data_IF_005460066864
#
_entry.id   IF_005460066864
#
_cell.length_a   1.000
_cell.length_b   1.000
_cell.length_c   1.000
_cell.angle_alpha   90.00
_cell.angle_beta   90.00
_cell.angle_gamma   90.00
#
_symmetry.space_group_name_H-M   'P 1'
#
loop_
_entity.id
_entity.type
_entity.pdbx_description
1 polymer ?
#
# COMPACT_ATOMS: atom_id res chain seq x y z
N UNK A 1 67.94 23.19 40.36
CA UNK A 1 68.85 22.29 39.84
C UNK A 1 68.79 20.93 39.96
N UNK A 2 67.93 20.27 38.73
CA UNK A 2 68.40 20.38 37.10
C UNK A 2 69.15 19.31 36.79
N UNK A 3 68.44 18.83 36.24
CA UNK A 3 68.50 17.29 35.13
C UNK A 3 67.46 16.49 34.76
N UNK A 4 66.77 16.76 33.30
CA UNK A 4 67.32 16.58 32.36
C UNK A 4 65.91 15.20 32.29
N UNK A 5 65.09 15.42 31.49
CA UNK A 5 63.82 14.41 30.83
C UNK A 5 65.10 13.49 29.78
N UNK A 6 64.56 12.15 30.11
CA UNK A 6 65.41 11.16 29.01
C UNK A 6 63.82 10.45 28.17
N UNK A 7 64.03 10.33 27.15
CA UNK A 7 62.77 9.94 25.95
C UNK A 7 63.03 8.17 25.32
N UNK A 8 61.76 8.25 25.45
CA UNK A 8 61.24 6.59 24.92
C UNK A 8 61.62 5.67 23.97
N UNK A 9 61.42 4.87 24.76
CA UNK A 9 61.34 3.67 23.16
C UNK A 9 60.95 2.22 23.94
N UNK A 10 59.89 1.29 24.24
CA UNK A 10 60.14 0.25 24.40
C UNK A 10 59.47 -0.06 23.62
N UNK A 11 60.41 -0.84 22.44
CA UNK A 11 59.94 -1.43 21.36
C UNK A 11 59.81 -2.74 21.50
N UNK A 12 57.79 -3.19 21.63
CA UNK A 12 57.70 -4.51 21.94
C UNK A 12 57.26 -4.96 20.25
N UNK A 13 58.21 -6.07 20.29
CA UNK A 13 58.11 -6.98 19.14
C UNK A 13 56.63 -6.93 18.73
N UNK A 14 56.20 -7.02 17.72
CA UNK A 14 54.82 -7.19 16.65
C UNK A 14 55.40 -9.01 16.44
N UNK A 15 54.69 -10.41 16.93
CA UNK A 15 54.61 -11.17 16.05
C UNK A 15 54.11 -10.61 14.86
N UNK A 16 55.22 -11.61 13.80
CA UNK A 16 55.15 -11.72 12.75
C UNK A 16 53.69 -12.73 12.49
N UNK A 17 52.46 -12.12 12.02
CA UNK A 17 51.69 -12.76 11.50
C UNK A 17 52.07 -14.09 10.27
N UNK A 18 52.24 -15.27 11.05
CA UNK A 18 52.26 -16.64 10.23
C UNK A 18 51.70 -16.44 8.95
N UNK A 19 51.88 -15.76 7.66
CA UNK A 19 51.69 -16.02 6.45
C UNK A 19 50.64 -17.83 6.15
N UNK A 20 49.67 -17.82 6.14
CA UNK A 20 49.14 -19.08 6.31
C UNK A 20 49.74 -19.57 4.91
N UNK A 21 50.11 -20.53 5.18
CA UNK A 21 50.41 -21.81 3.65
C UNK A 21 49.84 -21.77 2.88
N UNK A 22 49.62 -21.05 1.46
CA UNK A 22 48.96 -21.46 0.69
C UNK A 22 48.64 -22.85 0.69
N UNK A 23 47.30 -23.48 1.01
CA UNK A 23 47.14 -24.71 0.87
C UNK A 23 47.00 -25.00 -0.65
N UNK A 24 47.85 -26.03 -1.37
CA UNK A 24 47.45 -25.99 -2.86
C UNK A 24 45.86 -26.98 -2.69
N UNK A 25 44.95 -25.62 -3.36
CA UNK A 25 44.14 -26.03 -3.52
C UNK A 25 43.48 -26.52 -5.22
N UNK A 26 43.61 -27.97 -5.14
CA UNK A 26 43.72 -28.79 -6.09
C UNK A 26 43.01 -28.19 -7.49
N UNK A 27 43.44 -27.99 -8.36
CA UNK A 27 43.04 -27.23 -9.42
C UNK A 27 41.67 -27.95 -9.90
N UNK A 28 40.22 -27.55 -9.65
CA UNK A 28 39.60 -28.04 -10.24
C UNK A 28 40.02 -28.35 -11.65
N UNK A 29 39.20 -29.54 -12.31
CA UNK A 29 39.10 -29.39 -13.85
C UNK A 29 38.36 -28.40 -14.64
N UNK A 30 38.56 -28.14 -15.19
CA UNK A 30 37.85 -27.51 -16.26
C UNK A 30 36.25 -28.18 -16.56
N UNK A 31 34.98 -27.56 -16.31
CA UNK A 31 34.39 -28.11 -16.17
C UNK A 31 33.56 -28.58 -17.76
N UNK A 32 33.14 -29.74 -17.89
CA UNK A 32 32.84 -30.12 -19.33
C UNK A 32 31.47 -30.32 -19.33
N UNK A 33 30.38 -30.46 -18.02
CA UNK A 33 29.30 -30.31 -17.80
C UNK A 33 28.61 -28.86 -17.29
N UNK A 34 28.09 -28.58 -17.58
CA UNK A 34 26.99 -27.35 -17.14
C UNK A 34 25.99 -27.38 -17.09
N UNK A 35 25.00 -27.72 -15.16
CA UNK A 35 23.89 -28.20 -15.28
C UNK A 35 22.91 -26.28 -15.06
N UNK A 36 21.89 -26.09 -15.43
CA UNK A 36 21.48 -24.86 -14.74
C UNK A 36 19.80 -25.46 -14.30
N UNK A 37 20.26 -24.99 -13.20
CA UNK A 37 18.48 -25.22 -12.03
C UNK A 37 17.90 -24.15 -11.81
N UNK A 38 16.82 -23.30 -12.15
CA UNK A 38 16.11 -21.84 -11.94
C UNK A 38 14.80 -22.82 -11.44
N UNK A 39 14.41 -23.86 -10.55
CA UNK A 39 13.46 -24.72 -10.50
C UNK A 39 13.29 -24.41 -8.65
N UNK A 40 11.98 -24.25 -8.41
CA UNK A 40 11.22 -24.20 -6.93
C UNK A 40 10.25 -24.93 -6.79
N UNK A 41 9.99 -26.08 -6.09
CA UNK A 41 11.44 -26.80 -5.58
C UNK A 41 12.67 -27.02 -6.50
N UNK A 42 13.87 -27.15 -6.26
CA UNK A 42 15.16 -27.69 -7.22
C UNK A 42 14.79 -28.97 -7.82
N UNK A 43 15.58 -28.73 -8.80
CA UNK A 43 15.43 -30.71 -10.21
C UNK A 43 16.90 -31.19 -9.37
N UNK A 44 18.27 -30.65 -9.15
CA UNK A 44 19.37 -31.05 -9.21
C UNK A 44 19.80 -30.76 -7.58
N UNK A 45 19.91 -32.39 -7.10
CA UNK A 45 20.15 -32.29 -6.00
C UNK A 45 21.66 -31.18 -5.69
N UNK A 46 22.01 -30.97 -4.48
CA UNK A 46 23.03 -29.82 -4.68
C UNK A 46 24.42 -30.16 -4.64
N UNK A 47 24.12 -31.51 -3.84
CA UNK A 47 25.58 -32.61 -4.12
C UNK A 47 26.38 -32.29 -5.84
N UNK A 48 25.68 -31.97 -6.61
CA UNK A 48 26.22 -32.04 -7.88
C UNK A 48 27.48 -31.12 -7.95
N UNK A 49 27.47 -30.13 -7.30
CA UNK A 49 28.26 -28.94 -6.42
C UNK A 49 29.83 -30.02 -6.58
N UNK A 50 29.70 -30.65 -6.14
CA UNK A 50 30.89 -31.64 -5.54
C UNK A 50 31.57 -32.14 -6.57
N UNK A 51 30.87 -33.26 -7.36
CA UNK A 51 31.07 -33.57 -8.57
C UNK A 51 32.31 -33.03 -9.55
N UNK A 52 33.13 -33.70 -10.15
CA UNK A 52 34.84 -33.16 -10.66
C UNK A 52 33.50 -32.62 -12.48
N UNK A 53 34.25 -32.01 -13.10
CA UNK A 53 33.98 -31.71 -14.36
C UNK A 53 32.79 -31.20 -14.50
N UNK A 54 32.01 -31.16 -13.44
CA UNK A 54 30.54 -30.40 -13.15
C UNK A 54 29.96 -28.86 -12.96
N UNK A 55 29.73 -28.14 -13.53
CA UNK A 55 29.03 -27.25 -13.21
C UNK A 55 27.60 -26.61 -12.90
N UNK A 56 27.40 -26.81 -11.61
CA UNK A 56 25.89 -26.58 -11.48
C UNK A 56 25.56 -24.96 -10.99
N UNK A 57 25.07 -24.39 -12.13
CA UNK A 57 24.37 -22.45 -11.59
C UNK A 57 22.93 -23.04 -11.22
N UNK A 58 22.67 -23.11 -10.06
CA UNK A 58 21.55 -22.28 -9.35
C UNK A 58 20.52 -21.37 -9.45
N UNK A 59 19.65 -20.60 -8.82
CA UNK A 59 19.15 -19.45 -8.24
C UNK A 59 20.05 -18.46 -7.35
N UNK A 60 20.48 -19.33 -6.04
CA UNK A 60 21.71 -19.14 -5.08
C UNK A 60 23.04 -18.70 -5.86
N UNK A 61 23.59 -19.59 -7.02
CA UNK A 61 24.71 -19.19 -7.46
C UNK A 61 24.72 -17.89 -8.31
N UNK A 62 23.42 -17.55 -8.81
CA UNK A 62 23.64 -16.59 -9.90
C UNK A 62 22.82 -15.10 -9.00
N UNK A 63 22.57 -15.79 -7.60
CA UNK A 63 21.88 -13.86 -6.95
C UNK A 63 23.28 -13.77 -5.98
N UNK A 64 24.80 -14.79 -5.70
CA UNK A 64 25.50 -14.62 -5.21
C UNK A 64 26.79 -13.49 -6.60
N UNK A 65 26.27 -14.29 -7.77
CA UNK A 65 27.27 -13.39 -8.66
C UNK A 65 26.65 -12.08 -9.69
N UNK A 66 25.70 -12.12 -9.21
CA UNK A 66 24.60 -10.61 -9.14
C UNK A 66 25.06 -9.79 -8.41
N UNK A 67 25.59 -10.02 -7.41
CA UNK A 67 25.51 -9.23 -5.63
C UNK A 67 26.57 -7.78 -5.98
N UNK A 68 27.52 -8.38 -6.81
CA UNK A 68 28.67 -6.81 -6.95
C UNK A 68 28.27 -6.52 -8.63
N UNK A 69 27.31 -6.69 -9.49
CA UNK A 69 26.70 -5.85 -10.67
C UNK A 69 26.04 -4.86 -10.44
N UNK A 70 26.22 -3.58 -11.12
CA UNK A 70 25.83 -2.53 -11.01
C UNK A 70 24.32 -1.70 -10.89
N UNK A 71 23.66 -3.02 -10.53
CA UNK A 71 21.97 -3.08 -11.06
C UNK A 71 21.52 -2.18 -9.76
N UNK A 72 22.67 -2.07 -8.75
CA UNK A 72 21.96 -1.38 -7.56
C UNK A 72 21.41 0.23 -8.17
N UNK A 73 22.00 1.10 -8.94
CA UNK A 73 20.73 2.14 -8.59
C UNK A 73 19.84 1.93 -9.53
N UNK A 74 19.54 0.68 -10.81
CA UNK A 74 18.27 0.42 -11.28
C UNK A 74 17.49 0.23 -9.96
N UNK A 75 17.79 -1.31 -8.94
CA UNK A 75 16.82 -1.33 -8.17
C UNK A 75 16.78 -0.11 -7.17
N UNK A 76 17.04 1.27 -7.02
CA UNK A 76 16.81 2.21 -6.21
C UNK A 76 15.69 2.56 -6.69
N UNK A 77 15.80 2.89 -8.23
CA UNK A 77 14.86 3.94 -8.97
C UNK A 77 13.64 2.89 -8.82
N UNK A 78 13.72 1.36 -8.88
CA UNK A 78 12.22 0.60 -8.45
C UNK A 78 11.68 0.71 -7.38
N UNK A 79 12.47 1.01 -6.30
CA UNK A 79 12.01 0.60 -4.60
C UNK A 79 11.37 1.65 -4.45
N UNK A 80 11.90 2.91 -5.66
CA UNK A 80 10.83 4.54 -5.29
C UNK A 80 9.71 4.40 -6.29
N UNK A 81 9.88 3.57 -7.19
CA UNK A 81 8.17 3.57 -8.03
C UNK A 81 7.16 3.07 -7.00
N UNK A 82 8.03 1.81 -6.16
CA UNK A 82 7.14 0.68 -5.75
C UNK A 82 6.24 1.22 -4.49
N UNK A 83 7.48 2.29 -3.76
CA UNK A 83 7.23 2.85 -2.95
C UNK A 83 6.49 4.03 -2.77
N UNK A 84 6.18 4.70 -4.18
CA UNK A 84 5.24 5.58 -4.42
C UNK A 84 3.74 5.56 -4.66
N UNK A 85 3.76 3.88 -5.49
CA UNK A 85 2.82 3.20 -5.77
C UNK A 85 2.14 2.85 -4.31
N UNK A 86 2.77 1.95 -3.42
CA UNK A 86 2.25 1.62 -1.80
C UNK A 86 1.96 2.94 -1.14
N UNK A 87 2.35 4.28 -1.39
CA UNK A 87 1.78 4.99 -0.89
C UNK A 87 0.51 5.47 -1.41
N UNK A 88 0.13 5.83 -2.75
CA UNK A 88 -0.85 6.23 -3.69
C UNK A 88 -2.40 5.05 -3.53
N UNK A 89 -1.55 3.73 -3.28
CA UNK A 89 -2.63 2.66 -2.83
C UNK A 89 -3.22 2.83 -1.47
N UNK A 90 -2.50 3.13 -0.78
CA UNK A 90 -2.94 3.29 0.60
C UNK A 90 -3.72 4.56 0.76
N UNK A 91 -3.45 5.46 0.50
CA UNK A 91 -4.54 6.74 0.42
C UNK A 91 -5.76 6.20 -0.87
N UNK A 92 -5.50 5.66 -2.00
CA UNK A 92 -6.85 4.70 -2.17
C UNK A 92 -7.99 4.42 -1.54
N UNK A 93 -7.24 3.39 -0.56
CA UNK A 93 -7.97 2.48 -0.16
C UNK A 93 -8.41 3.60 1.18
N UNK A 94 -7.56 4.59 1.92
CA UNK A 94 -8.38 5.04 3.10
C UNK A 94 -9.62 6.18 3.06
N UNK A 95 -9.52 6.44 1.57
CA UNK A 95 -10.33 7.30 0.34
C UNK A 95 -11.85 5.96 0.20
N UNK A 96 -11.74 5.32 0.31
CA UNK A 96 -12.42 4.21 -0.24
C UNK A 96 -13.42 4.21 1.19
N UNK A 97 -13.20 3.93 1.91
CA UNK A 97 -13.52 3.39 3.40
C UNK A 97 -14.15 4.89 3.95
N UNK A 98 -14.10 6.14 3.30
CA UNK A 98 -15.28 6.97 3.60
C UNK A 98 -16.26 7.42 2.93
N UNK A 99 -16.08 6.56 1.37
CA UNK A 99 -17.47 6.31 0.64
C UNK A 99 -18.56 6.37 0.99
N UNK A 100 -18.85 5.06 1.98
CA UNK A 100 -19.89 4.83 2.50
C UNK A 100 -20.70 5.32 3.09
N UNK A 101 -19.51 6.09 4.18
CA UNK A 101 -20.46 7.49 5.20
C UNK A 101 -20.85 8.17 4.57
N UNK A 102 -20.59 8.82 3.00
CA UNK A 102 -20.68 9.89 2.81
C UNK A 102 -22.18 9.52 2.23
N UNK A 103 -22.24 8.47 1.38
CA UNK A 103 -23.58 7.43 0.71
C UNK A 103 -24.45 7.96 2.14
N UNK A 104 -24.34 7.13 3.30
CA UNK A 104 -25.03 7.10 4.38
C UNK A 104 -25.65 8.46 4.62
N UNK A 105 -25.00 9.37 4.91
CA UNK A 105 -24.77 10.81 5.09
C UNK A 105 -26.21 11.30 3.92
N UNK A 106 -26.01 11.51 2.78
CA UNK A 106 -26.97 11.65 1.79
C UNK A 106 -27.92 10.78 1.52
N UNK A 107 -28.20 9.52 2.23
CA UNK A 107 -29.23 9.39 2.28
C UNK A 107 -30.16 9.71 3.37
N UNK A 108 -29.19 9.77 4.87
CA UNK A 108 -29.92 10.12 5.89
C UNK A 108 -31.32 11.61 5.62
N UNK A 109 -30.10 12.51 4.79
CA UNK A 109 -30.63 13.87 4.62
C UNK A 109 -31.42 14.13 3.39
N UNK A 110 -31.78 12.52 2.60
CA UNK A 110 -32.79 12.33 1.55
C UNK A 110 -34.22 12.18 2.27
N UNK A 111 -34.02 10.91 3.49
CA UNK A 111 -35.04 10.58 4.45
C UNK A 111 -35.44 11.82 5.00
N UNK A 112 -35.15 12.49 5.49
CA UNK A 112 -35.39 14.44 6.38
C UNK A 112 -36.11 15.00 5.27
N UNK A 113 -36.05 15.35 3.69
CA UNK A 113 -36.30 15.83 3.57
C UNK A 113 -37.51 15.11 3.06
N UNK A 114 -38.17 14.16 2.49
CA UNK A 114 -38.98 13.16 2.40
C UNK A 114 -40.48 13.66 3.91
N UNK A 115 -39.41 13.28 4.46
CA UNK A 115 -40.49 13.64 6.16
C UNK A 115 -40.90 14.69 6.28
N UNK A 116 -40.34 15.78 6.15
CA UNK A 116 -40.62 17.60 5.87
C UNK A 116 -41.75 17.72 4.55
N UNK A 117 -41.54 17.09 3.76
CA UNK A 117 -42.31 17.20 2.38
C UNK A 117 -43.75 16.47 2.79
N UNK A 118 -43.91 15.07 3.59
CA UNK A 118 -45.01 14.82 3.78
C UNK A 118 -45.44 15.23 5.16
N UNK A 119 -44.59 16.21 5.75
CA UNK A 119 -45.16 16.99 6.79
C UNK A 119 -46.08 18.42 6.08
N UNK A 120 -45.40 18.74 5.05
CA UNK A 120 -45.90 19.40 4.26
C UNK A 120 -47.18 19.45 3.85
N UNK A 121 -47.84 18.37 3.18
CA UNK A 121 -48.41 17.92 2.20
C UNK A 121 -49.82 18.10 3.40
N UNK A 122 -49.48 17.19 4.51
CA UNK A 122 -50.47 17.15 5.59
C UNK A 122 -51.35 18.34 6.22
N UNK A 123 -50.64 19.98 6.38
CA UNK A 123 -50.27 21.37 6.62
C UNK A 123 -50.91 22.05 5.65
N UNK A 124 -50.89 21.55 4.32
CA UNK A 124 -51.17 22.79 3.22
C UNK A 124 -51.92 21.32 2.16
N UNK A 125 -52.93 20.93 2.55
CA UNK A 125 -54.21 20.00 1.43
C UNK A 125 -53.79 20.83 0.29
N UNK A 126 -53.87 21.95 -0.04
CA UNK A 126 -54.98 22.75 -0.87
C UNK A 126 -53.61 23.41 -1.61
N UNK A 127 -52.28 22.68 -1.72
CA UNK A 127 -51.27 23.25 -2.14
C UNK A 127 -50.98 22.46 -3.80
N UNK A 128 -50.95 23.53 -4.28
CA UNK A 128 -51.17 22.69 -6.28
C UNK A 128 -50.04 22.46 -5.74
N UNK A 129 -49.85 20.94 -7.01
CA UNK A 129 -48.94 20.24 -7.40
C UNK A 129 -47.80 20.91 -8.20
N UNK A 130 -47.99 21.79 -8.63
CA UNK A 130 -46.67 22.50 -9.86
C UNK A 130 -45.93 23.18 -7.89
N UNK A 131 -46.36 24.42 -7.50
CA UNK A 131 -46.16 24.56 -6.36
C UNK A 131 -45.52 23.99 -5.36
N UNK A 132 -45.68 22.77 -5.02
CA UNK A 132 -45.10 21.12 -4.49
C UNK A 132 -43.72 20.89 -4.58
N UNK A 133 -44.03 20.74 -6.06
CA UNK A 133 -42.41 20.30 -6.99
C UNK A 133 -41.87 21.80 -6.56
N UNK A 134 -42.06 22.70 -7.32
CA UNK A 134 -40.92 23.49 -7.39
C UNK A 134 -40.11 23.54 -5.68
N UNK A 135 -41.19 23.83 -4.43
CA UNK A 135 -40.47 24.04 -3.24
C UNK A 135 -39.33 21.91 -3.00
N UNK A 136 -39.98 21.17 -3.29
CA UNK A 136 -39.38 19.57 -3.06
C UNK A 136 -37.95 20.27 -3.95
N UNK A 137 -37.98 20.31 -5.00
CA UNK A 137 -37.01 21.02 -5.63
C UNK A 137 -35.52 21.88 -5.34
N UNK A 138 -36.21 22.98 -4.54
CA UNK A 138 -35.33 24.10 -3.93
C UNK A 138 -34.53 22.87 -2.95
N UNK A 139 -35.91 22.61 -1.81
CA UNK A 139 -35.49 21.96 -0.76
C UNK A 139 -34.45 20.77 -0.77
N UNK A 140 -34.28 20.15 -2.18
CA UNK A 140 -33.30 18.80 -2.39
C UNK A 140 -31.92 19.95 -2.91
N UNK A 141 -31.80 21.06 -3.90
CA UNK A 141 -30.91 21.81 -4.03
C UNK A 141 -30.05 22.39 -2.63
N UNK A 142 -31.17 22.84 -1.58
CA UNK A 142 -30.13 23.39 -0.65
C UNK A 142 -29.53 22.33 0.00
N UNK A 143 -30.27 20.94 0.13
CA UNK A 143 -29.16 20.29 0.59
C UNK A 143 -28.05 19.65 -0.23
N UNK A 144 -28.41 19.36 -1.41
CA UNK A 144 -27.18 19.07 -2.28
C UNK A 144 -26.16 19.89 -1.77
N UNK A 145 -26.52 21.08 -1.94
CA UNK A 145 -25.42 22.70 -1.95
C UNK A 145 -24.83 22.18 -0.77
N UNK A 146 -25.14 22.23 0.76
CA UNK A 146 -25.00 22.19 2.12
C UNK A 146 -24.25 20.83 2.13
N UNK A 147 -24.21 19.59 1.51
CA UNK A 147 -23.47 18.50 1.51
C UNK A 147 -22.43 18.26 0.44
N UNK A 148 -22.41 19.50 -0.27
CA UNK A 148 -21.29 18.74 -1.63
C UNK A 148 -20.03 19.57 -0.83
N UNK A 149 -20.01 20.67 -0.39
CA UNK A 149 -18.57 20.98 0.30
C UNK A 149 -17.89 19.89 0.91
N UNK A 150 -18.91 19.69 2.67
CA UNK A 150 -18.17 19.01 3.50
C UNK A 150 -17.62 17.58 2.91
N UNK A 151 -18.33 16.95 2.36
CA UNK A 151 -18.33 15.46 1.41
C UNK A 151 -17.34 15.32 0.84
N UNK A 152 -17.09 16.46 -0.23
CA UNK A 152 -16.10 16.92 -1.13
C UNK A 152 -15.01 16.93 -0.12
N UNK A 153 -14.24 17.68 0.90
CA UNK A 153 -13.35 17.98 2.14
C UNK A 153 -12.92 16.54 2.35
N UNK A 154 -14.01 15.66 3.67
CA UNK A 154 -13.48 14.50 3.84
C UNK A 154 -13.06 13.74 2.85
N UNK A 155 -13.57 13.67 1.87
CA UNK A 155 -12.82 12.52 1.38
C UNK A 155 -11.04 13.39 0.54
N UNK A 156 -10.98 13.97 0.41
CA UNK A 156 -9.45 15.00 0.37
C UNK A 156 -9.04 14.83 1.66
N UNK A 157 -9.40 14.95 2.53
CA UNK A 157 -8.76 14.92 4.06
C UNK A 157 -8.75 13.18 4.14
N UNK A 158 -9.27 12.42 3.93
CA UNK A 158 -9.04 11.10 3.98
C UNK A 158 -7.70 10.50 3.09
N UNK A 159 -7.76 10.94 1.97
CA UNK A 159 -6.58 10.60 1.24
C UNK A 159 -5.02 11.21 1.87
N UNK A 160 -4.98 12.17 2.95
CA UNK A 160 -3.62 12.34 3.79
C UNK A 160 -3.50 11.53 4.63
N UNK A 161 -2.07 11.73 4.99
CA UNK A 161 -1.83 10.71 5.93
C UNK A 161 -2.27 11.17 7.20
N UNK A 162 -3.21 10.38 8.10
CA UNK A 162 -3.65 10.69 9.26
C UNK A 162 -5.28 10.60 9.00
N UNK A 163 -5.85 10.57 7.75
CA UNK A 163 -7.01 10.96 7.59
C UNK A 163 -8.00 10.03 7.90
N UNK A 164 -7.53 8.86 8.53
CA UNK A 164 -8.10 7.55 9.33
C UNK A 164 -9.44 7.50 10.13
N UNK A 165 -9.41 8.80 10.80
CA UNK A 165 -10.64 9.41 11.67
C UNK A 165 -11.65 9.94 11.23
N UNK A 166 -11.18 10.44 9.73
CA UNK A 166 -12.67 11.53 9.61
C UNK A 166 -14.22 10.79 9.43
N UNK A 167 -13.95 9.14 9.16
CA UNK A 167 -14.94 8.44 8.67
C UNK A 167 -15.68 8.19 9.87
N UNK A 168 -14.96 8.37 11.04
CA UNK A 168 -15.59 7.98 12.49
C UNK A 168 -16.08 9.29 13.01
N UNK A 169 -15.32 10.16 12.75
CA UNK A 169 -15.82 11.60 13.05
C UNK A 169 -17.37 12.35 12.22
N UNK A 170 -17.45 11.76 10.84
CA UNK A 170 -18.77 11.73 10.14
C UNK A 170 -19.66 10.99 10.92
N UNK A 171 -19.45 9.82 11.45
CA UNK A 171 -20.38 9.25 11.92
C UNK A 171 -20.86 9.20 13.29
N UNK A 172 -19.98 9.93 14.14
CA UNK A 172 -20.50 10.27 15.06
C UNK A 172 -21.43 11.91 15.44
N UNK A 173 -20.73 12.52 14.54
CA UNK A 173 -21.56 13.84 13.91
C UNK A 173 -22.33 13.97 13.59
N UNK A 174 -23.54 13.16 12.94
CA UNK A 174 -24.50 12.88 12.18
C UNK A 174 -24.77 11.39 12.66
N UNK A 175 -24.75 10.91 13.83
CA UNK A 175 -25.37 9.45 13.94
C UNK A 175 -26.01 8.61 13.11
N UNK A 176 -24.25 8.41 12.00
CA UNK A 176 -24.94 7.67 11.39
C UNK A 176 -25.39 6.19 11.60
N UNK A 177 -26.11 5.25 11.25
CA UNK A 177 -26.66 4.29 11.91
C UNK A 177 -25.85 3.48 11.14
N UNK A 178 -24.92 2.68 11.43
CA UNK A 178 -24.32 1.42 11.56
C UNK A 178 -24.61 0.63 10.31
N UNK A 179 -25.89 0.16 10.62
CA UNK A 179 -26.42 -1.07 9.77
C UNK A 179 -26.47 -0.02 7.53
N UNK A 180 -27.12 0.98 7.73
CA UNK A 180 -27.07 2.08 6.73
C UNK A 180 -25.33 2.05 6.27
N UNK A 181 -24.15 2.10 6.84
CA UNK A 181 -23.25 2.33 6.57
C UNK A 181 -22.66 0.76 6.10
N UNK A 182 -23.06 -0.25 6.28
CA UNK A 182 -22.57 -1.28 6.49
C UNK A 182 -22.92 -1.97 5.15
N UNK A 183 -24.21 -1.39 5.02
CA UNK A 183 -25.10 -2.44 3.70
C UNK A 183 -24.59 -1.69 2.52
N UNK A 184 -24.46 -0.05 2.37
CA UNK A 184 -23.54 0.04 1.59
C UNK A 184 -22.19 0.05 1.12
N UNK A 185 -21.81 -0.60 2.01
CA UNK A 185 -20.11 -1.26 1.84
C UNK A 185 -20.47 -2.18 1.15
N UNK A 186 -21.25 -3.26 1.52
CA UNK A 186 -21.45 -4.71 0.86
C UNK A 186 -22.27 -4.27 -0.76
N UNK A 187 -22.85 -3.22 -0.50
CA UNK A 187 -23.32 -3.02 -2.08
C UNK A 187 -22.41 -2.74 -3.32
N UNK A 188 -21.36 -1.78 -2.41
CA UNK A 188 -20.10 -1.26 -3.41
C UNK A 188 -19.00 -2.38 -3.68
N UNK A 189 -19.00 -3.68 -2.43
CA UNK A 189 -18.19 -4.47 -2.56
C UNK A 189 -18.56 -5.59 -4.14
N UNK A 190 -19.85 -5.61 -4.11
CA UNK A 190 -20.97 -6.77 -5.43
C UNK A 190 -20.69 -6.03 -6.18
N UNK A 191 -20.84 -5.06 -6.62
CA UNK A 191 -20.46 -3.69 -8.00
C UNK A 191 -19.12 -3.74 -8.43
N UNK A 192 -17.90 -3.96 -7.47
CA UNK A 192 -16.48 -4.18 -7.99
C UNK A 192 -16.43 -5.85 -8.33
N UNK A 193 -16.95 -7.24 -7.69
CA UNK A 193 -17.18 -8.08 -8.25
C UNK A 193 -17.76 -7.85 -9.53
N UNK A 194 -18.95 -7.62 -9.61
CA UNK A 194 -19.40 -7.90 -10.76
C UNK A 194 -18.74 -7.19 -12.53
N UNK A 195 -18.30 -6.18 -11.54
CA UNK A 195 -17.31 -5.50 -12.78
C UNK A 195 -15.79 -5.95 -13.22
N UNK A 196 -15.18 -6.83 -12.50
CA UNK A 196 -14.19 -7.74 -12.47
C UNK A 196 -14.64 -8.76 -13.47
N UNK A 197 -15.71 -9.82 -13.03
CA UNK A 197 -16.26 -10.86 -14.03
C UNK A 197 -16.41 -10.54 -15.53
N UNK A 198 -16.48 -8.83 -15.63
CA UNK A 198 -16.63 -8.83 -17.63
C UNK A 198 -15.28 -8.84 -18.06
N UNK A 199 -14.52 -8.75 -17.78
CA UNK A 199 -12.95 -8.48 -18.47
C UNK A 199 -13.08 -8.94 -19.50
N UNK A 200 -12.40 -8.04 -21.04
CA UNK A 200 -12.78 -8.19 -22.58
C UNK A 200 -12.62 -9.17 -23.00
N UNK A 201 -13.16 -9.73 -23.75
CA UNK A 201 -13.35 -10.93 -24.61
C UNK A 201 -12.89 -10.09 -25.81
#
# INVERSE_FOLDING_TARGET
IGALAAAASAIGRIPERRRPEAVDVPQRPEPVLFLLDLAMPRDVDAAAHRLPGVRLVDIESLAEASADAPMAADVDQVRRIVSDEVAAFGAAQRAAHITPTVVALRTMAADVVAGEMARLEGRLPGLDDKHRAEITQTVRRVVDKLLHAPTVRVKQLAAEPGGAGYADALRTLFDLDPETVASVSRAEESTEKNAENRGPG
#
